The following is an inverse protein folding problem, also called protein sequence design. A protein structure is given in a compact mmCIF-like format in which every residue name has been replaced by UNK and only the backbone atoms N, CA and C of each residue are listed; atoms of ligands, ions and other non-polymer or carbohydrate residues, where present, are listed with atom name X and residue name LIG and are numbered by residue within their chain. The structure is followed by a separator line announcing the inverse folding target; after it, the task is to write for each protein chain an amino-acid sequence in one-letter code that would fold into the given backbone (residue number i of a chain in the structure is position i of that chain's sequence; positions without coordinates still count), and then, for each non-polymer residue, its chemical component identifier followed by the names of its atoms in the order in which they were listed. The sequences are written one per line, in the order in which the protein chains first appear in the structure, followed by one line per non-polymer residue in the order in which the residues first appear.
data_IF_837483985667
#
_entry.id   IF_837483985667
#
_cell.length_a   1.000
_cell.length_b   1.000
_cell.length_c   1.000
_cell.angle_alpha   90.00
_cell.angle_beta   90.00
_cell.angle_gamma   90.00
#
_symmetry.space_group_name_H-M   'P 1'
#
loop_
_entity.id
_entity.type
_entity.pdbx_description
1 polymer ?
#
# COMPACT_ATOMS: atom_id res chain seq x y z
N UNK A 1 45.00 -39.81 25.85
CA UNK A 1 43.85 -39.77 24.55
C UNK A 1 42.82 -39.32 25.05
N UNK A 2 41.95 -38.39 24.65
CA UNK A 2 40.50 -38.33 25.28
C UNK A 2 39.97 -37.31 24.19
N UNK A 3 39.20 -38.37 23.22
CA UNK A 3 38.93 -38.33 22.28
C UNK A 3 37.13 -38.79 22.76
N UNK A 4 36.51 -37.70 23.13
CA UNK A 4 35.24 -38.23 23.89
C UNK A 4 34.70 -37.41 24.90
N UNK A 5 34.37 -36.28 23.96
CA UNK A 5 33.04 -34.94 24.26
C UNK A 5 32.34 -34.36 23.39
N UNK A 6 33.03 -33.62 22.84
CA UNK A 6 32.64 -32.50 21.46
C UNK A 6 31.77 -33.11 20.66
N UNK A 7 31.81 -34.39 20.03
CA UNK A 7 31.07 -34.36 19.34
C UNK A 7 29.25 -34.68 19.69
N UNK A 8 29.30 -34.71 21.47
CA UNK A 8 27.77 -35.45 22.13
C UNK A 8 27.05 -33.89 21.88
N UNK A 9 28.03 -32.54 22.18
CA UNK A 9 27.07 -31.10 22.36
C UNK A 9 26.82 -30.45 21.36
N UNK A 10 27.36 -31.10 20.24
CA UNK A 10 27.04 -30.50 18.86
C UNK A 10 25.51 -31.15 18.08
N UNK A 11 25.47 -32.36 18.57
CA UNK A 11 23.84 -32.77 18.41
C UNK A 11 22.59 -32.60 18.81
N UNK A 12 23.09 -32.20 20.10
CA UNK A 12 21.89 -31.76 21.15
C UNK A 12 21.34 -30.26 20.87
N UNK A 13 22.12 -29.46 20.27
CA UNK A 13 21.28 -28.11 19.62
C UNK A 13 20.75 -27.83 18.73
N UNK A 14 20.75 -28.95 17.94
CA UNK A 14 19.57 -29.04 16.77
C UNK A 14 17.97 -29.40 17.20
N UNK A 15 17.84 -28.84 18.21
CA UNK A 15 16.07 -28.52 18.73
C UNK A 15 15.48 -27.91 17.53
N UNK A 16 14.74 -28.52 16.87
CA UNK A 16 14.15 -27.66 15.78
C UNK A 16 13.93 -26.70 15.97
N UNK A 17 14.56 -25.49 15.03
CA UNK A 17 14.11 -24.24 14.70
C UNK A 17 12.68 -24.24 14.20
N UNK A 18 11.11 -23.28 14.78
CA UNK A 18 10.00 -23.61 14.37
C UNK A 18 9.50 -21.94 13.62
N UNK A 19 8.85 -22.75 13.04
CA UNK A 19 8.11 -21.04 12.14
C UNK A 19 7.10 -20.82 12.68
N UNK A 20 7.14 -19.57 12.96
CA UNK A 20 6.34 -17.92 14.11
C UNK A 20 4.89 -18.87 13.70
N UNK A 21 4.55 -18.85 12.07
CA UNK A 21 3.02 -19.62 11.74
C UNK A 21 2.17 -20.29 12.80
N UNK A 22 3.62 -21.40 12.95
CA UNK A 22 3.04 -22.69 13.18
C UNK A 22 2.74 -22.62 14.45
N UNK A 23 3.37 -21.63 15.67
CA UNK A 23 3.82 -20.99 16.78
C UNK A 23 2.19 -20.84 17.16
N UNK A 24 2.19 -19.65 16.37
CA UNK A 24 0.69 -18.98 16.55
C UNK A 24 -0.82 -20.35 16.10
N UNK A 25 -0.30 -20.78 15.54
CA UNK A 25 -1.53 -21.42 14.87
C UNK A 25 -1.97 -22.80 15.55
N UNK A 26 -1.00 -23.53 16.31
CA UNK A 26 -0.89 -24.42 17.25
C UNK A 26 -1.51 -23.54 18.85
N UNK A 27 -0.79 -22.70 19.30
CA UNK A 27 -1.18 -21.96 20.66
C UNK A 27 -2.27 -21.36 20.14
N UNK A 28 -3.14 -20.95 18.87
CA UNK A 28 -4.82 -20.47 18.76
C UNK A 28 -5.81 -21.59 19.05
N UNK A 29 -5.23 -22.35 18.55
CA UNK A 29 -6.13 -23.59 18.67
C UNK A 29 -6.00 -24.61 20.36
N UNK A 30 -5.13 -24.53 20.71
CA UNK A 30 -4.94 -24.70 22.28
C UNK A 30 -5.74 -23.74 23.03
N UNK A 31 -6.52 -22.75 22.65
CA UNK A 31 -7.14 -22.10 23.25
C UNK A 31 -8.35 -22.82 23.38
N UNK A 32 -8.99 -23.08 22.23
CA UNK A 32 -10.40 -24.24 21.97
C UNK A 32 -11.22 -23.03 21.85
N UNK A 33 -12.60 -23.46 22.61
CA UNK A 33 -13.80 -21.99 22.01
C UNK A 33 -14.01 -20.82 22.42
N UNK A 34 -14.91 -19.80 21.91
CA UNK A 34 -14.88 -18.64 22.17
C UNK A 34 -13.99 -17.58 21.60
N UNK A 35 -13.61 -17.95 20.56
CA UNK A 35 -12.50 -17.29 19.71
C UNK A 35 -13.46 -16.95 18.06
N UNK A 36 -14.30 -18.05 17.94
CA UNK A 36 -14.47 -18.08 16.71
C UNK A 36 -15.09 -16.90 15.67
N UNK A 37 -15.38 -15.44 16.58
CA UNK A 37 -15.56 -14.38 15.77
C UNK A 37 -13.87 -13.87 15.24
N UNK A 38 -12.76 -14.57 15.55
CA UNK A 38 -11.49 -13.74 15.57
C UNK A 38 -10.95 -15.17 14.64
N UNK A 39 -11.64 -16.33 14.48
CA UNK A 39 -10.89 -17.67 13.65
C UNK A 39 -10.92 -17.50 12.00
N UNK A 40 -10.70 -17.96 11.20
CA UNK A 40 -10.89 -18.21 9.95
C UNK A 40 -11.79 -19.46 10.01
N UNK A 41 -12.14 -19.63 9.33
CA UNK A 41 -12.81 -21.28 8.92
C UNK A 41 -12.27 -22.46 9.02
N UNK A 42 -11.00 -22.72 8.99
CA UNK A 42 -10.02 -23.46 9.29
C UNK A 42 -9.84 -23.91 10.86
N UNK A 43 -10.29 -22.92 11.97
CA UNK A 43 -10.20 -22.49 12.86
C UNK A 43 -8.99 -22.34 13.60
N UNK A 44 -8.14 -21.31 12.62
CA UNK A 44 -6.93 -21.18 12.65
C UNK A 44 -6.92 -19.66 13.09
N UNK A 45 -6.19 -18.62 13.44
CA UNK A 45 -6.40 -17.06 13.77
C UNK A 45 -6.66 -16.45 12.00
N UNK A 46 -7.81 -15.50 12.30
CA UNK A 46 -7.78 -14.40 11.38
C UNK A 46 -6.50 -13.91 11.15
N UNK A 47 -6.17 -13.28 9.69
CA UNK A 47 -4.88 -12.54 9.67
C UNK A 47 -5.22 -11.29 10.25
N UNK A 48 -6.48 -10.59 10.54
CA UNK A 48 -6.68 -9.48 11.43
C UNK A 48 -6.70 -9.86 12.39
N UNK A 49 -6.57 -11.00 13.49
CA UNK A 49 -6.13 -11.33 14.94
C UNK A 49 -4.99 -11.19 15.59
N UNK A 50 -4.05 -12.00 14.33
CA UNK A 50 -2.50 -11.90 14.10
C UNK A 50 -2.39 -10.09 14.31
N UNK A 51 -2.39 -9.51 13.40
CA UNK A 51 -1.73 -8.35 12.97
C UNK A 51 -2.65 -6.98 14.38
N UNK A 52 -3.56 -7.08 14.84
CA UNK A 52 -4.29 -6.14 15.30
C UNK A 52 -4.48 -6.39 16.78
N UNK A 53 -4.17 -7.57 17.18
CA UNK A 53 -4.57 -8.19 18.79
C UNK A 53 -3.12 -9.17 18.96
N UNK A 54 -2.53 -10.33 17.98
CA UNK A 54 -1.33 -10.52 19.11
C UNK A 54 -0.18 -10.23 18.86
N UNK A 55 0.47 -9.30 17.75
CA UNK A 55 1.31 -8.76 17.95
C UNK A 55 1.86 -7.71 18.39
N UNK A 56 0.41 -6.64 18.30
CA UNK A 56 0.79 -5.13 18.99
C UNK A 56 0.48 -5.53 20.57
N UNK A 57 -0.71 -6.65 20.97
CA UNK A 57 -0.88 -6.46 22.17
C UNK A 57 -0.85 -7.42 23.32
N UNK A 58 -0.75 -8.90 22.45
CA UNK A 58 -0.45 -9.84 23.69
C UNK A 58 1.38 -9.99 23.50
N UNK A 59 1.52 -10.58 22.39
CA UNK A 59 3.42 -10.82 22.04
C UNK A 59 3.77 -9.42 22.27
N UNK A 60 3.69 -7.86 22.00
CA UNK A 60 4.53 -6.78 22.10
C UNK A 60 5.39 -6.61 21.26
N UNK A 61 5.71 -6.89 19.95
CA UNK A 61 6.76 -7.16 19.75
C UNK A 61 8.10 -6.03 19.43
N UNK A 62 7.64 -4.80 19.28
CA UNK A 62 8.21 -3.62 19.77
C UNK A 62 9.39 -3.61 21.02
N UNK A 63 8.23 -4.57 22.44
CA UNK A 63 9.27 -4.67 23.35
C UNK A 63 9.83 -6.31 23.92
N UNK A 64 9.02 -7.23 23.26
CA UNK A 64 9.56 -8.61 22.83
C UNK A 64 10.05 -9.08 21.74
N UNK A 65 11.13 -8.32 20.59
CA UNK A 65 11.75 -8.78 19.31
C UNK A 65 12.00 -10.07 19.10
N UNK A 66 12.27 -11.05 20.22
CA UNK A 66 12.53 -12.10 20.16
C UNK A 66 11.56 -12.70 19.24
N UNK A 67 9.99 -12.39 19.30
CA UNK A 67 8.93 -13.36 18.87
C UNK A 67 8.68 -12.69 17.69
N UNK A 68 9.28 -11.87 17.17
CA UNK A 68 8.83 -11.23 15.59
C UNK A 68 10.02 -12.42 14.85
N UNK A 69 10.98 -13.30 14.98
CA UNK A 69 11.58 -13.41 14.18
C UNK A 69 10.89 -14.53 13.17
N UNK A 70 10.78 -14.62 11.84
CA UNK A 70 9.98 -16.01 11.12
C UNK A 70 10.43 -17.26 11.28
N UNK A 71 11.70 -17.24 12.36
CA UNK A 71 11.97 -18.63 12.56
C UNK A 71 12.06 -18.62 13.51
N UNK A 72 11.60 -19.27 14.68
CA UNK A 72 12.10 -19.17 16.73
C UNK A 72 12.97 -20.21 16.98
N UNK A 73 13.66 -20.08 17.67
CA UNK A 73 14.25 -20.98 18.92
C UNK A 73 13.28 -21.73 19.45
N UNK A 74 13.44 -23.35 19.91
CA UNK A 74 12.78 -23.64 20.51
C UNK A 74 12.06 -23.08 21.89
N UNK A 75 13.08 -22.71 22.58
CA UNK A 75 12.56 -21.97 23.98
C UNK A 75 11.42 -20.36 24.01
N UNK A 76 12.32 -19.69 22.88
CA UNK A 76 10.93 -19.11 22.19
C UNK A 76 9.74 -19.10 21.75
N UNK A 77 9.73 -20.37 20.93
CA UNK A 77 8.87 -20.46 20.17
C UNK A 77 7.86 -21.25 21.65
N UNK A 78 8.09 -22.15 22.77
CA UNK A 78 7.31 -22.38 23.76
C UNK A 78 6.97 -21.29 24.26
N UNK A 79 7.99 -20.24 24.50
CA UNK A 79 7.34 -18.95 25.74
C UNK A 79 6.26 -18.21 25.14
N UNK A 80 6.52 -17.97 23.55
CA UNK A 80 5.39 -17.26 22.91
C UNK A 80 4.16 -18.21 22.77
N UNK A 81 3.81 -19.46 22.75
CA UNK A 81 3.02 -20.37 22.67
C UNK A 81 2.04 -20.66 24.05
N UNK A 82 2.78 -20.31 25.25
CA UNK A 82 2.75 -20.02 26.88
C UNK A 82 1.95 -18.56 27.08
N UNK A 83 2.36 -17.78 26.41
CA UNK A 83 1.94 -16.33 26.41
C UNK A 83 0.56 -16.31 25.60
N UNK A 84 0.71 -16.91 24.88
CA UNK A 84 -0.91 -16.84 23.96
C UNK A 84 -1.85 -17.44 24.11
N UNK A 85 -1.26 -18.67 25.01
CA UNK A 85 -2.70 -19.53 25.70
C UNK A 85 -3.07 -19.13 27.19
N UNK A 86 -1.73 -18.14 27.64
CA UNK A 86 -2.25 -17.77 28.97
C UNK A 86 -3.10 -16.58 29.08
N UNK A 87 -3.11 -15.76 27.70
CA UNK A 87 -4.35 -14.92 27.69
C UNK A 87 -5.93 -15.19 26.50
N UNK A 88 -5.31 -16.54 26.42
CA UNK A 88 -7.44 -17.36 26.38
C UNK A 88 -8.09 -16.83 27.44
N UNK A 89 -8.55 -16.29 28.53
CA UNK A 89 -9.37 -16.10 28.82
C UNK A 89 -9.64 -14.39 28.00
N UNK A 90 -8.78 -13.09 28.13
CA UNK A 90 -8.63 -12.29 27.49
C UNK A 90 -9.07 -12.64 26.03
N UNK A 91 -8.48 -13.28 25.37
CA UNK A 91 -9.28 -13.56 23.91
C UNK A 91 -10.45 -13.85 23.65
N UNK A 92 -10.94 -14.65 24.70
CA UNK A 92 -12.54 -15.46 24.66
C UNK A 92 -13.37 -13.70 25.03
N UNK A 93 -12.86 -13.29 26.16
CA UNK A 93 -13.55 -11.76 26.49
C UNK A 93 -13.81 -10.97 24.93
N UNK A 94 -12.72 -10.77 24.44
CA UNK A 94 -12.48 -10.01 23.46
C UNK A 94 -13.64 -10.34 22.34
N UNK A 95 -13.29 -11.63 22.05
CA UNK A 95 -14.56 -11.99 21.02
C UNK A 95 -15.97 -11.87 20.90
N UNK A 96 -16.61 -12.11 22.70
CA UNK A 96 -17.33 -11.86 23.34
C UNK A 96 -17.78 -10.07 22.99
N UNK A 97 -17.33 -9.25 23.60
CA UNK A 97 -17.11 -7.61 23.31
C UNK A 97 -17.24 -7.39 21.86
N UNK A 98 -16.31 -8.25 20.84
CA UNK A 98 -16.56 -7.50 19.42
C UNK A 98 -18.08 -8.34 18.98
N UNK A 99 -18.59 -9.23 19.43
CA UNK A 99 -20.12 -9.86 19.18
C UNK A 99 -20.94 -8.73 20.00
N UNK A 100 -20.38 -8.00 20.79
CA UNK A 100 -21.55 -6.72 21.40
C UNK A 100 -21.37 -5.79 20.48
N UNK A 101 -20.54 -5.08 20.18
CA UNK A 101 -20.40 -4.24 19.07
C UNK A 101 -20.58 -4.39 17.77
N UNK A 102 -20.03 -5.12 17.44
CA UNK A 102 -21.49 -5.86 15.94
C UNK A 102 -22.88 -5.45 16.09
N UNK A 103 -23.34 -5.97 17.15
CA UNK A 103 -24.42 -5.38 17.48
C UNK A 103 -25.36 -4.81 17.52
N UNK A 104 -24.35 -3.70 18.48
CA UNK A 104 -24.55 -2.00 18.41
C UNK A 104 -24.58 -1.34 17.30
N UNK A 105 -23.36 -1.69 16.62
CA UNK A 105 -23.28 -1.37 15.19
C UNK A 105 -24.25 -1.25 14.31
N UNK A 106 -24.76 -3.04 14.50
CA UNK A 106 -25.85 -2.41 13.37
C UNK A 106 -27.10 -1.38 13.84
N UNK A 107 -27.58 -1.54 15.62
CA UNK A 107 -28.18 -0.66 16.29
C UNK A 107 -28.17 0.59 15.87
N UNK A 108 -27.41 1.19 15.48
CA UNK A 108 -26.88 2.15 15.45
C UNK A 108 -26.93 3.00 13.91
N UNK A 109 -26.76 1.62 12.62
CA UNK A 109 -26.77 1.80 11.45
C UNK A 109 -25.88 2.27 11.10
N UNK A 110 -24.31 2.06 11.51
CA UNK A 110 -23.37 2.12 10.84
C UNK A 110 -22.67 1.39 10.17
N UNK A 111 -22.59 1.99 9.05
CA UNK A 111 -22.45 1.40 7.70
C UNK A 111 -20.43 1.17 6.85
N UNK A 112 -19.90 2.75 7.81
CA UNK A 112 -18.81 2.95 7.50
C UNK A 112 -17.46 2.27 8.16
N UNK A 113 -16.37 2.18 8.20
CA UNK A 113 -15.16 1.40 8.64
C UNK A 113 -15.27 -0.17 8.45
N UNK A 114 -14.14 -0.90 8.40
CA UNK A 114 -13.60 -2.27 8.70
C UNK A 114 -13.94 -3.01 9.95
N UNK A 115 -15.05 -3.24 10.82
CA UNK A 115 -15.06 -4.14 12.39
C UNK A 115 -14.68 -4.53 12.57
N UNK A 116 -13.57 -5.43 11.48
CA UNK A 116 -12.59 -6.09 12.29
C UNK A 116 -11.28 -5.11 12.47
N UNK A 117 -10.78 -4.15 11.66
CA UNK A 117 -9.44 -3.47 12.16
C UNK A 117 -10.09 -2.37 13.21
N UNK A 118 -10.77 -1.63 12.95
CA UNK A 118 -11.38 -0.72 14.02
C UNK A 118 -11.92 -1.30 15.61
N UNK A 119 -12.40 -2.55 15.43
CA UNK A 119 -13.21 -2.99 17.13
C UNK A 119 -12.18 -3.80 17.30
N UNK A 120 -11.08 -4.49 16.93
CA UNK A 120 -10.47 -5.96 17.08
C UNK A 120 -9.56 -5.09 18.21
N UNK A 121 -8.80 -3.96 18.57
CA UNK A 121 -7.72 -3.61 19.27
C UNK A 121 -8.51 -2.92 20.99
N UNK A 122 -9.47 -2.31 20.12
CA UNK A 122 -10.25 -2.13 21.40
C UNK A 122 -11.37 -2.94 22.09
N UNK A 123 -12.12 -4.19 21.59
CA UNK A 123 -12.48 -5.19 22.54
C UNK A 123 -11.20 -5.85 23.28
N UNK A 124 -10.20 -5.99 22.66
CA UNK A 124 -8.70 -6.49 23.85
C UNK A 124 -8.68 -5.61 24.82
N UNK A 125 -8.95 -4.22 24.66
CA UNK A 125 -8.66 -3.46 25.11
C UNK A 125 -9.67 -3.36 26.76
N UNK A 126 -11.10 -3.38 26.17
CA UNK A 126 -12.17 -3.80 27.16
C UNK A 126 -12.19 -4.90 28.00
N UNK A 127 -11.40 -6.25 27.02
CA UNK A 127 -11.35 -7.45 27.32
C UNK A 127 -10.62 -7.38 28.61
N UNK A 128 -9.33 -6.69 28.51
CA UNK A 128 -8.10 -6.55 29.85
C UNK A 128 -8.98 -5.73 31.19
N UNK A 129 -9.53 -4.24 30.65
CA UNK A 129 -10.26 -3.63 32.08
C UNK A 129 -11.17 -3.97 32.36
N UNK A 130 -12.26 -4.57 31.38
CA UNK A 130 -13.36 -5.13 32.26
C UNK A 130 -13.94 -6.37 31.84
N UNK A 131 -13.23 -7.27 31.55
CA UNK A 131 -13.31 -8.42 31.52
C UNK A 131 -14.61 -8.75 30.34
N UNK A 132 -15.23 -9.90 30.83
CA UNK A 132 -16.41 -10.73 29.62
C UNK A 132 -17.41 -9.61 29.91
N UNK A 133 -18.18 -8.91 28.58
CA UNK A 133 -19.14 -8.25 28.75
C UNK A 133 -20.52 -8.64 29.00
N UNK A 134 -21.12 -7.98 30.09
CA UNK A 134 -22.02 -8.40 30.59
C UNK A 134 -23.75 -6.64 29.97
N UNK A 135 -24.57 -7.37 29.88
CA UNK A 135 -25.94 -6.69 29.54
C UNK A 135 -25.65 -5.26 29.65
N UNK A 136 -25.51 -4.81 31.52
CA UNK A 136 -25.17 -3.29 31.40
C UNK A 136 -23.90 -2.69 30.46
N UNK A 137 -22.89 -3.44 29.85
CA UNK A 137 -21.95 -2.85 29.14
C UNK A 137 -22.34 -2.32 28.00
N UNK A 138 -23.60 -2.09 27.52
CA UNK A 138 -23.96 -1.62 26.25
C UNK A 138 -24.16 -0.11 26.05
N UNK A 139 -24.03 0.12 27.19
CA UNK A 139 -23.82 1.87 27.25
C UNK A 139 -22.32 2.33 26.95
N UNK A 140 -21.24 1.34 27.54
CA UNK A 140 -20.19 1.66 27.03
C UNK A 140 -20.01 0.82 25.80
N UNK A 141 -20.55 0.03 24.94
CA UNK A 141 -20.37 -0.28 23.80
C UNK A 141 -20.60 0.56 22.98
N UNK A 142 -22.45 1.48 23.37
CA UNK A 142 -22.44 2.64 22.81
C UNK A 142 -21.39 4.03 22.66
N UNK A 143 -20.78 4.00 23.59
CA UNK A 143 -19.91 4.75 23.89
C UNK A 143 -18.34 5.21 23.06
N UNK A 144 -18.34 3.68 23.25
CA UNK A 144 -17.39 2.75 22.25
C UNK A 144 -17.25 3.61 20.75
N UNK A 145 -18.77 2.64 20.36
CA UNK A 145 -18.80 3.06 19.18
C UNK A 145 -18.81 4.85 18.35
N UNK A 146 -19.83 5.09 19.34
CA UNK A 146 -19.84 6.59 19.23
C UNK A 146 -18.43 7.63 19.23
N UNK A 147 -17.58 7.09 20.08
CA UNK A 147 -16.15 7.87 19.80
C UNK A 147 -15.28 7.49 18.59
N UNK A 148 -15.38 6.04 18.43
CA UNK A 148 -14.48 5.62 17.13
C UNK A 148 -15.09 6.01 16.04
N UNK A 149 -16.55 6.61 16.04
CA UNK A 149 -17.02 6.63 14.31
C UNK A 149 -17.28 8.39 14.83
N UNK A 150 -17.45 9.25 15.70
CA UNK A 150 -17.47 10.37 15.96
C UNK A 150 -16.31 11.17 15.01
N UNK A 151 -15.24 10.52 14.81
CA UNK A 151 -14.17 11.01 13.95
C UNK A 151 -13.89 10.87 12.80
N UNK A 152 -14.12 9.65 12.54
CA UNK A 152 -13.74 9.31 11.75
C UNK A 152 -14.26 8.97 10.20
N UNK A 153 -15.77 9.30 9.70
CA UNK A 153 -16.53 8.98 8.35
C UNK A 153 -16.65 10.05 7.96
N UNK A 154 -17.84 10.61 8.06
CA UNK A 154 -18.46 12.23 8.00
C UNK A 154 -17.82 13.12 8.25
N UNK A 155 -17.64 13.64 9.34
CA UNK A 155 -16.95 14.86 9.84
C UNK A 155 -16.26 15.50 8.82
N UNK A 156 -14.77 14.86 8.41
CA UNK A 156 -13.74 15.47 7.92
C UNK A 156 -14.04 15.07 6.38
N UNK A 157 -15.07 14.85 5.72
CA UNK A 157 -15.27 15.26 4.10
C UNK A 157 -16.59 15.95 4.50
N UNK A 158 -17.51 15.90 5.16
CA UNK A 158 -18.18 17.08 5.51
C UNK A 158 -17.61 18.57 5.88
N UNK A 159 -16.39 18.26 6.92
CA UNK A 159 -15.77 19.97 7.04
C UNK A 159 -15.55 20.43 5.82
N UNK A 160 -14.47 19.12 5.00
CA UNK A 160 -13.88 19.60 3.88
C UNK A 160 -14.98 19.97 2.80
N UNK A 161 -16.06 19.56 2.47
CA UNK A 161 -17.10 19.71 2.05
C UNK A 161 -17.42 21.30 2.36
N UNK A 162 -17.52 21.57 3.83
CA UNK A 162 -18.15 23.17 4.20
C UNK A 162 -17.30 23.66 4.10
N UNK A 163 -16.03 23.56 3.95
CA UNK A 163 -14.64 24.52 3.95
C UNK A 163 -14.54 24.82 2.62
N UNK A 164 -15.05 24.03 1.49
CA UNK A 164 -14.45 24.36 -0.02
C UNK A 164 -15.95 25.31 -0.70
N UNK A 165 -17.22 25.09 0.09
CA UNK A 165 -18.59 25.77 -0.10
C UNK A 165 -18.15 27.20 0.07
N UNK A 166 -16.69 27.78 0.63
CA UNK A 166 -16.54 28.95 0.78
C UNK A 166 -15.79 29.56 -0.09
N UNK A 167 -16.52 30.79 -0.88
CA UNK A 167 -15.28 30.90 -2.28
C UNK A 167 -14.69 31.74 -2.00
N UNK A 168 -14.07 32.33 -0.87
CA UNK A 168 -12.91 33.40 -0.73
C UNK A 168 -12.10 31.99 -0.11
N UNK A 169 -12.27 31.09 0.25
CA UNK A 169 -11.47 29.79 0.68
C UNK A 169 -10.61 29.35 -0.59
N UNK A 170 -11.53 28.86 -1.46
CA UNK A 170 -11.10 28.56 -3.32
C UNK A 170 -10.41 29.13 -3.65
N UNK A 171 -10.52 30.93 -3.44
CA UNK A 171 -9.98 31.96 -4.17
C UNK A 171 -8.82 31.87 -3.75
N UNK A 172 -8.39 31.50 -2.18
CA UNK A 172 -7.00 31.59 -1.99
C UNK A 172 -6.42 30.55 -2.11
N UNK A 173 -6.97 29.11 -2.18
CA UNK A 173 -6.18 28.29 -2.82
C UNK A 173 -5.76 28.44 -4.31
N UNK A 174 -6.09 28.80 -5.05
CA UNK A 174 -6.60 29.07 -6.37
C UNK A 174 -5.37 30.11 -6.71
N UNK A 175 -5.02 31.25 -5.67
CA UNK A 175 -4.20 32.06 -5.46
C UNK A 175 -2.75 31.40 -4.82
N UNK A 176 -2.76 30.67 -3.95
CA UNK A 176 -1.50 29.77 -3.82
C UNK A 176 -1.13 28.89 -5.02
N UNK A 177 -2.10 27.90 -5.76
CA UNK A 177 -1.42 27.23 -6.58
C UNK A 177 -0.68 27.81 -7.72
N UNK A 178 -1.38 29.29 -8.41
CA UNK A 178 -0.90 29.81 -9.67
C UNK A 178 0.71 30.65 -8.74
N UNK A 179 1.10 30.55 -7.38
CA UNK A 179 2.11 30.94 -7.12
C UNK A 179 3.03 29.74 -6.97
N UNK A 180 2.74 28.72 -6.70
CA UNK A 180 3.46 27.33 -6.14
C UNK A 180 3.70 26.67 -7.73
N UNK A 181 2.46 27.05 -8.50
CA UNK A 181 2.81 26.40 -10.11
C UNK A 181 3.57 27.32 -11.17
N UNK A 182 4.26 28.59 -10.33
CA UNK A 182 4.95 29.70 -11.49
C UNK A 182 6.58 29.23 -10.68
N UNK A 183 6.58 28.91 -9.37
CA UNK A 183 7.91 28.91 -8.49
C UNK A 183 8.67 27.25 -9.30
N UNK A 184 7.98 26.23 -9.94
CA UNK A 184 8.09 25.22 -10.56
C UNK A 184 8.75 25.35 -11.57
N UNK A 185 10.41 25.10 -11.63
CA UNK A 185 11.47 25.04 -12.75
C UNK A 185 12.20 24.06 -13.12
N UNK A 186 12.50 23.52 -13.96
CA UNK A 186 13.61 22.83 -14.16
C UNK A 186 15.36 23.43 -14.58
N UNK A 187 16.22 23.18 -14.12
CA UNK A 187 17.20 23.48 -14.97
C UNK A 187 17.84 22.51 -16.31
N UNK A 188 19.12 22.89 -16.61
CA UNK A 188 19.35 22.14 -17.71
C UNK A 188 20.08 21.33 -17.11
N UNK A 189 20.17 20.15 -16.20
CA UNK A 189 21.08 19.47 -16.14
C UNK A 189 21.22 18.12 -17.03
N UNK A 190 22.58 17.35 -16.98
CA UNK A 190 22.74 16.07 -17.59
C UNK A 190 21.76 14.80 -16.89
N UNK A 191 20.84 14.37 -17.25
CA UNK A 191 19.90 13.48 -16.85
C UNK A 191 20.37 11.80 -17.05
N UNK A 192 21.38 11.41 -17.68
CA UNK A 192 22.17 10.53 -18.34
C UNK A 192 22.50 9.53 -17.12
N UNK A 193 23.10 10.44 -15.81
CA UNK A 193 24.31 9.63 -14.91
C UNK A 193 22.91 9.45 -14.19
N UNK A 194 21.57 9.56 -13.58
CA UNK A 194 20.61 9.03 -13.02
C UNK A 194 20.45 7.61 -13.54
N UNK A 195 19.74 7.72 -14.94
CA UNK A 195 19.72 6.19 -15.53
C UNK A 195 20.44 5.60 -15.39
N UNK A 196 21.51 5.90 -15.98
CA UNK A 196 22.53 5.01 -15.66
C UNK A 196 22.67 3.92 -14.20
N UNK A 197 22.40 5.38 -12.98
CA UNK A 197 22.20 4.80 -11.79
C UNK A 197 21.22 3.40 -12.01
N UNK A 198 20.11 3.98 -12.06
CA UNK A 198 19.11 3.15 -12.43
C UNK A 198 19.11 1.72 -12.40
N UNK A 199 20.15 1.13 -13.64
CA UNK A 199 20.94 0.01 -13.75
C UNK A 199 21.69 -0.64 -12.78
N UNK A 200 21.97 -0.18 -11.71
CA UNK A 200 22.50 -0.63 -10.43
C UNK A 200 21.22 -0.78 -9.61
N UNK A 201 20.44 0.35 -8.99
CA UNK A 201 19.11 0.25 -8.16
C UNK A 201 18.07 -1.14 -8.58
N UNK A 202 17.76 -0.72 -9.62
CA UNK A 202 16.74 -1.74 -10.33
C UNK A 202 17.73 -3.49 -11.02
N UNK A 203 19.04 -3.90 -10.69
CA UNK A 203 19.75 -4.94 -11.47
C UNK A 203 19.34 -5.81 -10.22
N UNK A 204 20.33 -6.99 -10.18
CA UNK A 204 20.63 -7.94 -9.26
C UNK A 204 21.86 -7.35 -8.28
N UNK A 205 21.66 -8.26 -7.07
CA UNK A 205 22.69 -8.00 -6.11
C UNK A 205 22.74 -10.15 -5.07
N UNK A 206 23.53 -10.30 -5.51
CA UNK A 206 23.84 -11.63 -5.11
C UNK A 206 24.82 -11.75 -3.54
N UNK A 207 25.64 -10.64 -3.09
CA UNK A 207 25.96 -10.15 -2.54
C UNK A 207 26.11 -9.31 -1.52
N UNK A 208 26.24 -9.63 -0.01
CA UNK A 208 25.97 -8.49 1.00
C UNK A 208 26.73 -6.79 0.48
N UNK A 209 27.89 -7.03 -0.79
CA UNK A 209 28.98 -5.96 -0.78
C UNK A 209 28.16 -5.20 -1.82
N UNK A 210 27.24 -6.17 -3.27
CA UNK A 210 26.78 -5.92 -4.08
C UNK A 210 25.14 -4.78 -3.37
N UNK A 211 24.33 -5.50 -2.85
CA UNK A 211 23.31 -4.78 -1.72
C UNK A 211 23.64 -3.21 -1.00
N UNK A 212 25.02 -3.67 -0.34
CA UNK A 212 25.17 -2.07 0.16
C UNK A 212 25.57 -1.37 -0.54
N UNK A 213 26.27 -1.62 -2.46
CA UNK A 213 26.57 -0.66 -3.40
C UNK A 213 25.18 -0.04 -3.48
N UNK A 214 23.97 -1.05 -3.94
CA UNK A 214 23.10 -0.63 -4.36
C UNK A 214 22.08 0.06 -3.15
N UNK A 215 22.18 0.35 -2.36
CA UNK A 215 21.77 1.29 -1.53
C UNK A 215 22.75 2.21 -1.79
N UNK A 216 23.48 2.92 -1.56
CA UNK A 216 24.66 3.86 -1.57
C UNK A 216 24.33 4.52 -3.32
N UNK A 217 24.19 3.86 -3.92
CA UNK A 217 23.20 4.36 -5.90
C UNK A 217 22.23 5.05 -4.85
N UNK A 218 21.08 4.09 -4.69
CA UNK A 218 19.90 4.72 -4.38
C UNK A 218 19.70 5.48 -3.27
N UNK A 219 20.85 6.47 -2.37
CA UNK A 219 20.97 7.52 -1.77
C UNK A 219 21.51 8.40 -2.61
N UNK A 220 22.76 8.35 -3.54
CA UNK A 220 22.76 9.62 -4.44
C UNK A 220 21.72 9.93 -5.55
N UNK A 221 20.48 8.69 -6.14
CA UNK A 221 20.12 9.02 -6.82
C UNK A 221 19.23 9.81 -6.42
N UNK A 222 18.63 9.94 -5.09
CA UNK A 222 17.30 10.68 -4.27
C UNK A 222 18.39 12.03 -4.38
N UNK A 223 19.62 12.18 -3.73
CA UNK A 223 19.95 13.05 -4.09
C UNK A 223 20.09 14.11 -5.45
N UNK A 224 19.79 13.12 -6.37
CA UNK A 224 19.97 14.03 -8.11
C UNK A 224 19.06 14.89 -8.37
N UNK A 225 19.11 16.04 -8.98
CA UNK A 225 17.86 17.15 -9.43
C UNK A 225 17.37 16.17 -10.51
N UNK A 226 17.75 15.11 -11.26
CA UNK A 226 17.25 14.88 -12.36
C UNK A 226 15.95 14.34 -12.13
N UNK A 227 14.97 13.91 -10.97
CA UNK A 227 13.66 13.22 -10.82
C UNK A 227 12.95 15.06 -10.91
N UNK A 228 13.64 15.82 -9.84
CA UNK A 228 13.05 17.29 -9.75
C UNK A 228 12.66 17.84 -11.28
N UNK A 229 13.90 18.02 -12.07
CA UNK A 229 14.12 18.71 -13.35
C UNK A 229 12.80 18.01 -14.13
N UNK A 230 13.09 16.94 -14.71
CA UNK A 230 12.19 15.94 -15.41
C UNK A 230 10.70 16.38 -14.91
N UNK A 231 10.45 16.41 -13.64
CA UNK A 231 8.95 16.68 -13.23
C UNK A 231 8.51 18.08 -13.49
N UNK A 232 9.39 18.90 -12.83
CA UNK A 232 9.47 20.63 -13.59
C UNK A 232 8.56 20.51 -14.89
N UNK A 233 9.79 19.43 -15.93
CA UNK A 233 9.21 20.01 -17.09
C UNK A 233 8.30 19.77 -17.64
N UNK A 234 7.51 19.27 -17.26
CA UNK A 234 5.73 18.76 -17.70
C UNK A 234 5.39 19.73 -17.46
N UNK A 235 5.74 20.70 -17.07
CA UNK A 235 4.76 22.10 -16.60
C UNK A 235 4.82 23.18 -18.23
N UNK A 236 6.67 23.01 -18.75
CA UNK A 236 6.71 23.77 -19.77
C UNK A 236 6.21 22.77 -21.25
N UNK A 237 6.07 23.80 -22.64
CA UNK A 237 5.71 23.35 -23.56
C UNK A 237 6.95 22.79 -24.44
N UNK A 238 8.07 22.29 -24.42
CA UNK A 238 8.92 22.03 -24.91
C UNK A 238 9.33 20.41 -23.86
N UNK A 239 8.48 19.29 -24.55
CA UNK A 239 8.81 17.93 -23.61
C UNK A 239 10.40 17.31 -23.90
N UNK A 240 11.37 17.57 -22.56
CA UNK A 240 12.44 17.13 -22.87
C UNK A 240 12.56 15.77 -22.24
N UNK A 241 11.00 14.76 -21.89
CA UNK A 241 10.90 13.97 -21.32
C UNK A 241 11.16 12.81 -22.26
N UNK A 242 11.80 11.70 -21.79
CA UNK A 242 11.94 10.41 -22.61
C UNK A 242 11.13 9.39 -23.43
N UNK A 243 9.82 9.95 -22.31
CA UNK A 243 8.45 9.67 -22.67
C UNK A 243 7.30 10.34 -22.37
N UNK A 244 5.64 10.28 -23.05
CA UNK A 244 5.03 10.79 -23.01
C UNK A 244 4.11 10.49 -21.57
N UNK A 245 3.82 11.69 -21.00
CA UNK A 245 3.01 11.76 -19.81
C UNK A 245 1.32 11.31 -20.16
N UNK A 246 1.12 11.27 -21.35
CA UNK A 246 -0.28 10.94 -21.79
C UNK A 246 -0.50 9.28 -21.66
N UNK A 247 0.70 8.89 -22.95
CA UNK A 247 0.73 7.91 -23.40
C UNK A 247 1.00 6.92 -21.98
N UNK A 248 1.84 6.73 -20.91
CA UNK A 248 1.97 6.19 -20.01
C UNK A 248 0.46 6.58 -18.96
N UNK A 249 -0.03 7.51 -19.21
CA UNK A 249 -1.37 7.91 -18.20
C UNK A 249 -1.44 8.66 -16.55
N UNK A 250 0.12 9.29 -17.09
CA UNK A 250 -0.12 9.87 -15.63
C UNK A 250 -0.79 11.80 -15.59
N UNK A 251 -1.02 11.75 -17.27
CA UNK A 251 -1.42 12.79 -17.51
C UNK A 251 -2.60 12.63 -18.40
N UNK A 252 -4.00 13.41 -18.76
CA UNK A 252 -4.62 13.52 -19.77
C UNK A 252 -3.97 14.18 -20.92
N UNK A 253 -3.17 15.11 -20.71
CA UNK A 253 -3.06 16.57 -21.58
C UNK A 253 -1.74 16.62 -21.46
N UNK A 254 -0.80 16.77 -22.16
CA UNK A 254 0.36 17.22 -22.54
C UNK A 254 0.84 18.84 -23.21
N UNK A 255 1.54 19.63 -22.40
CA UNK A 255 2.03 20.08 -21.50
C UNK A 255 0.91 19.80 -20.35
N UNK A 256 1.41 19.22 -18.66
CA UNK A 256 0.52 19.24 -17.68
C UNK A 256 -0.40 20.90 -17.43
N UNK A 257 -1.36 20.90 -16.81
CA UNK A 257 -2.09 22.19 -16.66
C UNK A 257 -1.86 22.42 -15.29
N UNK A 258 -1.99 23.46 -14.92
CA UNK A 258 -2.11 23.47 -13.22
C UNK A 258 -3.40 22.66 -12.45
N UNK A 259 -3.25 22.22 -11.34
CA UNK A 259 -4.16 21.69 -10.81
C UNK A 259 -5.82 22.37 -10.73
N UNK A 260 -6.70 22.06 -10.64
CA UNK A 260 -7.77 22.26 -10.33
C UNK A 260 -8.26 22.49 -9.20
N UNK A 261 -8.88 23.76 -8.45
CA UNK A 261 -8.58 23.26 -6.84
C UNK A 261 -9.82 22.33 -6.55
N UNK A 262 -11.21 22.72 -7.32
CA UNK A 262 -12.29 21.87 -6.87
C UNK A 262 -12.82 21.39 -8.42
N UNK A 263 -13.71 20.60 -8.91
CA UNK A 263 -14.29 20.15 -9.73
C UNK A 263 -14.15 18.98 -10.53
N UNK A 264 -14.87 18.21 -11.15
CA UNK A 264 -14.72 17.15 -11.95
C UNK A 264 -13.74 17.60 -13.17
N UNK A 265 -12.18 17.22 -13.18
CA UNK A 265 -11.97 17.70 -14.18
C UNK A 265 -12.04 15.69 -15.01
N UNK A 266 -11.91 15.73 -16.23
CA UNK A 266 -12.85 14.38 -17.22
C UNK A 266 -11.57 13.50 -17.13
N UNK A 267 -10.00 13.84 -15.84
CA UNK A 267 -8.99 12.92 -16.10
C UNK A 267 -9.39 12.54 -14.21
N UNK A 268 -9.60 10.90 -14.69
CA UNK A 268 -9.39 10.18 -13.99
C UNK A 268 -7.79 9.57 -13.44
N UNK A 269 -6.88 10.76 -14.39
CA UNK A 269 -5.16 10.53 -14.20
C UNK A 269 -4.58 11.30 -13.15
N UNK A 270 -3.67 10.27 -12.41
CA UNK A 270 -3.03 10.94 -11.38
C UNK A 270 -2.81 12.26 -10.88
N UNK A 271 -2.13 12.88 -12.34
CA UNK A 271 -1.52 14.28 -12.52
C UNK A 271 -3.00 15.55 -12.72
N UNK A 272 -4.35 14.69 -13.01
CA UNK A 272 -5.02 15.52 -13.57
C UNK A 272 -5.85 15.84 -11.90
N UNK A 273 -6.07 15.29 -10.84
CA UNK A 273 -7.22 14.95 -10.08
C UNK A 273 -7.03 16.66 -9.34
N UNK A 274 -8.10 17.03 -8.92
CA UNK A 274 -8.51 18.24 -7.96
C UNK A 274 -7.34 18.06 -7.07
N UNK A 275 -7.28 19.09 -6.28
CA UNK A 275 -6.53 19.51 -4.41
C UNK A 275 -7.62 18.84 -3.79
N UNK A 276 -8.83 19.30 -4.27
CA UNK A 276 -10.07 18.68 -3.47
C UNK A 276 -10.70 17.08 -3.31
N UNK A 277 -10.57 16.56 -4.67
CA UNK A 277 -10.35 14.84 -5.20
C UNK A 277 -8.79 14.02 -3.93
N UNK A 278 -7.73 15.07 -4.24
CA UNK A 278 -6.44 14.35 -3.59
C UNK A 278 -6.85 14.32 -2.21
N UNK A 279 -7.68 15.63 -1.52
CA UNK A 279 -7.61 15.56 0.22
C UNK A 279 -8.26 14.47 0.66
N UNK A 280 -9.71 14.28 -1.22
CA UNK A 280 -10.97 13.44 0.07
C UNK A 280 -10.45 11.85 0.10
N UNK A 281 -9.43 11.97 -1.12
CA UNK A 281 -8.92 10.68 -1.42
C UNK A 281 -7.60 9.98 0.19
N UNK A 282 -7.06 11.21 0.49
CA UNK A 282 -6.38 10.90 1.44
C UNK A 282 -7.15 10.80 2.91
N UNK A 283 -7.90 11.42 2.93
CA UNK A 283 -9.69 11.46 4.59
C UNK A 283 -10.02 10.19 4.33
N UNK A 284 -10.31 9.64 3.13
CA UNK A 284 -11.06 8.14 2.85
C UNK A 284 -10.04 7.00 3.08
N UNK A 285 -8.53 7.02 2.98
CA UNK A 285 -7.37 6.35 3.59
C UNK A 285 -6.96 6.54 4.83
N UNK A 286 -7.07 7.10 5.50
CA UNK A 286 -6.59 7.45 6.86
C UNK A 286 -6.73 6.54 7.89
N UNK A 287 -6.22 5.64 8.61
CA UNK A 287 -6.79 4.98 9.99
C UNK A 287 -6.31 5.98 11.14
N UNK A 288 -5.51 6.57 10.99
CA UNK A 288 -4.91 6.95 12.28
C UNK A 288 -4.84 8.72 11.83
N UNK A 289 -5.83 9.06 11.61
CA UNK A 289 -6.34 10.98 11.68
C UNK A 289 -5.41 11.56 12.85
N UNK A 290 -5.13 11.25 14.08
CA UNK A 290 -4.90 12.24 14.58
C UNK A 290 -3.55 12.69 14.40
N UNK A 291 -3.23 12.40 13.29
CA UNK A 291 -1.53 12.16 13.46
C UNK A 291 -1.29 13.15 11.41
N UNK A 292 -2.66 13.34 11.12
CA UNK A 292 -3.13 14.31 10.06
C UNK A 292 -3.28 15.75 10.40
N UNK A 293 -2.82 16.90 9.42
CA UNK A 293 -3.27 18.38 9.70
C UNK A 293 -5.17 18.24 9.88
N UNK A 294 -5.29 20.17 10.23
CA UNK A 294 -6.56 19.83 10.23
C UNK A 294 -6.48 20.08 8.27
N UNK A 295 -8.58 20.37 8.23
CA UNK A 295 -8.64 20.69 6.26
C UNK A 295 -7.84 21.27 6.14
N UNK A 296 -7.68 22.81 6.72
CA UNK A 296 -7.63 23.71 6.24
C UNK A 296 -6.14 24.26 5.50
N UNK A 297 -5.36 23.17 6.45
CA UNK A 297 -3.86 23.41 6.36
C UNK A 297 -3.70 22.03 5.21
N UNK A 298 -4.36 20.70 5.22
CA UNK A 298 -4.38 19.81 4.46
C UNK A 298 -4.73 19.76 3.34
N UNK A 299 -5.61 21.46 2.73
CA UNK A 299 -5.78 21.28 1.71
C UNK A 299 -4.48 22.78 1.07
N UNK A 300 -3.95 23.34 1.71
CA UNK A 300 -2.78 24.47 1.70
C UNK A 300 -1.89 23.32 1.27
N UNK A 301 -1.06 22.64 2.20
CA UNK A 301 -0.48 21.36 1.47
C UNK A 301 -0.69 20.46 0.30
N UNK A 302 -1.68 20.24 0.42
CA UNK A 302 -2.06 19.59 -1.51
C UNK A 302 -1.91 20.30 -2.10
N UNK A 303 -2.34 22.21 -2.11
CA UNK A 303 -1.94 22.09 -2.98
C UNK A 303 -0.50 22.80 -4.07
N UNK A 304 0.11 22.52 -2.77
CA UNK A 304 2.28 22.70 -2.75
C UNK A 304 1.89 21.41 -3.58
N UNK A 305 1.62 20.36 -2.80
CA UNK A 305 2.00 18.72 -3.59
C UNK A 305 1.29 18.71 -4.74
N UNK A 306 0.53 19.43 -5.18
CA UNK A 306 -0.07 19.29 -6.46
C UNK A 306 0.87 20.17 -7.49
N UNK A 307 1.43 20.97 -7.67
CA UNK A 307 1.98 21.90 -8.27
C UNK A 307 3.06 21.53 -8.45
N UNK A 308 3.86 20.62 -6.94
CA UNK A 308 5.29 20.04 -7.18
C UNK A 308 5.42 19.33 -8.13
N UNK A 309 6.79 19.34 -8.84
CA UNK A 309 7.13 18.04 -9.93
C UNK A 309 6.68 16.71 -9.41
N UNK A 310 5.87 16.11 -10.56
CA UNK A 310 4.85 14.95 -10.33
C UNK A 310 3.72 14.75 -9.83
N UNK A 311 3.26 16.24 -8.87
CA UNK A 311 2.56 15.99 -7.97
C UNK A 311 3.19 15.30 -6.66
N UNK A 312 4.66 15.35 -6.27
CA UNK A 312 5.04 14.91 -5.34
C UNK A 312 5.96 15.69 -4.97
N UNK A 313 6.04 15.88 -3.60
CA UNK A 313 6.93 17.07 -2.61
C UNK A 313 8.21 16.75 -2.28
N UNK A 314 8.47 15.18 -2.34
CA UNK A 314 9.83 14.82 -1.37
C UNK A 314 10.87 13.94 -2.81
N UNK A 315 12.35 14.34 -2.55
CA UNK A 315 13.06 14.40 -3.33
C UNK A 315 12.89 12.45 -3.88
N UNK A 316 12.95 11.68 -2.43
CA UNK A 316 12.95 10.29 -2.34
C UNK A 316 11.76 9.40 -3.06
N UNK A 317 10.73 10.11 -3.12
CA UNK A 317 9.26 9.94 -4.10
C UNK A 317 9.38 10.29 -5.44
N UNK A 318 9.88 10.91 -5.65
CA UNK A 318 10.10 11.56 -7.01
C UNK A 318 11.20 10.83 -7.58
N UNK A 319 12.21 10.42 -7.56
CA UNK A 319 13.03 9.42 -7.74
C UNK A 319 12.55 7.77 -7.61
N UNK A 320 11.61 7.82 -6.87
CA UNK A 320 10.90 6.13 -7.14
C UNK A 320 10.26 6.83 -7.82
N UNK A 321 9.08 7.51 -7.96
CA UNK A 321 8.44 7.24 -9.08
C UNK A 321 8.89 7.37 -10.66
N UNK A 322 9.88 8.19 -10.88
CA UNK A 322 11.05 7.72 -11.81
C UNK A 322 11.56 6.21 -12.27
N UNK A 323 12.13 5.46 -11.22
CA UNK A 323 12.39 4.09 -11.37
C UNK A 323 10.80 3.10 -11.60
N UNK A 324 10.14 3.48 -11.14
CA UNK A 324 8.23 2.88 -11.55
C UNK A 324 8.45 3.33 -12.90
N UNK A 325 8.33 4.17 -13.40
CA UNK A 325 8.23 4.65 -15.03
C UNK A 325 8.61 3.94 -15.99
N UNK A 326 10.37 3.85 -15.49
CA UNK A 326 11.13 3.36 -16.47
C UNK A 326 11.30 1.40 -16.20
N UNK A 327 10.83 1.15 -14.89
CA UNK A 327 10.08 -0.36 -14.98
C UNK A 327 8.40 -0.50 -15.90
N UNK A 328 8.05 0.65 -15.48
CA UNK A 328 6.30 0.40 -16.60
C UNK A 328 6.70 0.31 -17.61
N UNK A 329 7.50 1.06 -18.42
CA UNK A 329 7.39 1.25 -19.63
C UNK A 329 8.12 -0.11 -20.17
N UNK A 330 9.08 -1.33 -19.54
CA UNK A 330 9.47 -2.33 -19.83
C UNK A 330 8.47 -3.20 -19.59
N UNK A 331 7.04 -3.19 -18.94
CA UNK A 331 6.19 -4.21 -18.82
C UNK A 331 5.32 -3.70 -20.35
N UNK A 332 5.23 -5.44 -20.83
CA UNK A 332 4.88 -5.50 -22.42
C UNK A 332 3.97 -7.14 -22.11
N UNK A 333 3.31 -7.19 -21.00
CA UNK A 333 2.61 -8.60 -20.94
C UNK A 333 2.15 -9.22 -21.95
N UNK A 334 1.56 -8.56 -23.77
CA UNK A 334 1.57 -9.38 -24.68
C UNK A 334 2.19 -9.54 -25.42
N UNK A 335 3.60 -8.83 -25.28
CA UNK A 335 4.95 -8.99 -26.47
C UNK A 335 5.12 -9.91 -26.75
N UNK A 336 6.10 -10.60 -27.39
CA UNK A 336 6.80 -12.09 -27.70
C UNK A 336 7.93 -11.62 -27.00
N UNK A 337 8.75 -12.50 -26.39
CA UNK A 337 10.19 -12.13 -25.91
C UNK A 337 10.48 -10.36 -25.28
N UNK A 338 10.48 -9.46 -24.82
CA UNK A 338 10.56 -8.49 -24.75
C UNK A 338 12.09 -8.41 -23.28
N UNK A 339 13.09 -7.65 -24.42
CA UNK A 339 14.58 -7.10 -23.49
C UNK A 339 14.04 -6.12 -22.59
N UNK A 340 14.18 -6.77 -21.62
CA UNK A 340 13.71 -5.60 -20.52
C UNK A 340 15.60 -4.62 -19.85
N UNK A 341 15.57 -3.28 -19.91
CA UNK A 341 16.25 -2.73 -19.23
C UNK A 341 17.08 -2.95 -18.13
N UNK A 342 16.09 -3.32 -17.23
CA UNK A 342 16.38 -3.97 -16.14
C UNK A 342 16.21 -4.66 -15.40
N UNK A 343 16.84 -5.85 -14.89
CA UNK A 343 17.02 -7.42 -14.50
C UNK A 343 14.88 -7.45 -13.34
N UNK A 344 14.84 -6.33 -12.42
CA UNK A 344 13.66 -6.44 -12.19
C UNK A 344 12.48 -6.10 -12.78
N UNK A 345 12.26 -5.28 -13.58
CA UNK A 345 11.25 -5.10 -15.01
C UNK A 345 11.40 -6.70 -15.68
N UNK A 346 12.59 -7.32 -15.86
CA UNK A 346 12.75 -8.45 -16.53
C UNK A 346 11.74 -9.65 -15.68
N UNK A 347 12.57 -9.92 -14.45
CA UNK A 347 11.60 -10.41 -13.64
C UNK A 347 9.86 -10.54 -13.16
N UNK A 348 9.82 -9.13 -12.99
CA UNK A 348 8.04 -8.50 -13.08
C UNK A 348 7.71 -9.08 -14.38
N UNK A 349 7.93 -8.85 -15.36
CA UNK A 349 7.68 -9.06 -16.82
C UNK A 349 6.95 -10.76 -16.95
N UNK A 350 8.19 -11.53 -16.22
CA UNK A 350 8.43 -12.78 -16.94
C UNK A 350 7.32 -13.72 -15.70
N UNK A 351 7.07 -13.07 -14.89
CA UNK A 351 5.88 -13.35 -14.19
C UNK A 351 4.43 -13.01 -14.76
N UNK A 352 4.45 -11.91 -15.06
CA UNK A 352 2.95 -11.31 -15.83
C UNK A 352 3.07 -11.64 -16.88
N UNK A 353 3.76 -12.53 -17.79
CA UNK A 353 3.17 -13.17 -19.06
C UNK A 353 3.23 -14.88 -18.58
N UNK A 354 3.33 -15.05 -17.53
CA UNK A 354 3.23 -16.42 -17.02
C UNK A 354 1.60 -16.55 -16.47
N UNK A 355 0.74 -15.60 -16.50
CA UNK A 355 -0.55 -15.65 -15.58
C UNK A 355 -1.37 -16.18 -16.62
N UNK A 356 -1.73 -16.98 -16.07
CA UNK A 356 -3.00 -18.22 -17.35
C UNK A 356 -3.79 -17.08 -18.17
N UNK A 357 -4.55 -15.61 -17.49
CA UNK A 357 -5.21 -14.97 -18.29
C UNK A 357 -4.55 -14.47 -19.28
N UNK A 358 -3.41 -14.06 -19.16
CA UNK A 358 -2.23 -13.13 -19.96
C UNK A 358 -2.04 -14.37 -21.43
N UNK A 359 -1.74 -15.14 -20.71
CA UNK A 359 -1.44 -16.55 -21.90
C UNK A 359 -2.58 -16.94 -22.44
N UNK A 360 -3.82 -16.74 -21.70
CA UNK A 360 -4.98 -16.93 -22.69
C UNK A 360 -5.25 -15.98 -23.34
N UNK A 361 -4.96 -14.73 -22.95
CA UNK A 361 -5.27 -13.37 -24.02
C UNK A 361 -4.56 -13.50 -25.13
N UNK A 362 -2.80 -13.69 -25.19
CA UNK A 362 -2.42 -13.76 -26.34
C UNK A 362 -2.29 -14.87 -27.33
N UNK A 363 -3.24 -16.05 -27.11
CA UNK A 363 -3.80 -16.98 -27.79
C UNK A 363 -4.52 -16.52 -28.77
N UNK A 364 -5.64 -15.60 -28.21
CA UNK A 364 -6.71 -14.80 -29.08
C UNK A 364 -6.52 -13.39 -29.65
N UNK A 365 -5.16 -13.24 -29.85
CA UNK A 365 -4.53 -11.78 -30.72
C UNK A 365 -4.23 -12.11 -32.07
N UNK A 366 -4.98 -11.14 -32.60
CA UNK A 366 -4.17 -11.05 -34.28
C UNK A 366 -3.46 -9.88 -34.49
N UNK A 367 -2.86 -9.90 -34.75
CA UNK A 367 -1.77 -8.82 -35.05
C UNK A 367 -1.55 -7.78 -34.00
N UNK A 368 -1.61 -8.36 -32.79
CA UNK A 368 -1.88 -7.38 -31.50
C UNK A 368 -3.50 -7.51 -30.79
N UNK A 369 -4.45 -6.85 -31.37
CA UNK A 369 -6.08 -7.20 -31.59
C UNK A 369 -6.45 -8.28 -31.03
N UNK A 370 -7.40 -7.42 -30.33
CA UNK A 370 -8.16 -8.74 -29.43
C UNK A 370 -9.44 -9.04 -30.73
N UNK A 371 -9.36 -10.58 -30.82
CA UNK A 371 -10.15 -11.42 -32.07
C UNK A 371 -11.77 -11.09 -31.54
N UNK A 372 -12.11 -11.24 -30.25
CA UNK A 372 -13.00 -10.79 -29.91
C UNK A 372 -13.41 -9.31 -29.26
N UNK A 373 -14.75 -9.16 -29.50
CA UNK A 373 -14.99 -7.77 -28.87
C UNK A 373 -15.34 -7.95 -27.35
N UNK A 374 -15.68 -8.99 -26.75
CA UNK A 374 -15.39 -8.95 -25.00
C UNK A 374 -14.32 -9.28 -24.56
N UNK A 375 -13.18 -9.65 -25.24
CA UNK A 375 -12.06 -9.58 -24.66
C UNK A 375 -10.74 -7.96 -25.13
N UNK A 376 -11.54 -7.13 -25.65
CA UNK A 376 -10.99 -6.18 -26.06
C UNK A 376 -10.63 -4.90 -24.81
N UNK A 377 -11.77 -4.73 -24.03
CA UNK A 377 -10.92 -3.92 -22.40
C UNK A 377 -9.73 -5.25 -22.12
N UNK A 378 -9.67 -6.43 -21.86
CA UNK A 378 -8.53 -6.58 -21.33
C UNK A 378 -7.48 -6.65 -22.26
N UNK A 379 -7.43 -6.53 -23.13
CA UNK A 379 -6.27 -6.75 -24.49
C UNK A 379 -6.10 -5.21 -24.41
N UNK A 380 -6.92 -4.45 -24.27
CA UNK A 380 -6.42 -3.43 -24.19
C UNK A 380 -6.13 -2.30 -22.48
N UNK A 381 -6.11 -2.91 -21.67
CA UNK A 381 -5.71 -2.85 -20.42
C UNK A 381 -4.91 -3.53 -20.38
N UNK A 382 -4.34 -4.29 -21.03
CA UNK A 382 -2.64 -5.41 -20.95
C UNK A 382 -1.84 -4.61 -21.64
N UNK A 383 -2.25 -3.96 -23.08
CA UNK A 383 -1.07 -3.50 -24.12
C UNK A 383 -0.73 -2.01 -23.38
N UNK A 384 -2.11 -1.76 -22.45
CA UNK A 384 -1.61 -0.11 -22.03
C UNK A 384 -1.38 -0.47 -19.95
N UNK A 385 -0.67 -1.42 -19.87
CA UNK A 385 -0.23 -2.24 -18.45
C UNK A 385 0.48 -0.76 -17.85
N UNK A 386 1.07 -0.25 -18.41
CA UNK A 386 1.82 1.36 -17.72
C UNK A 386 0.83 2.15 -17.03
N UNK A 387 -0.61 2.47 -17.67
CA UNK A 387 -1.46 2.95 -17.02
C UNK A 387 -2.04 2.97 -15.64
N UNK A 388 -2.39 1.48 -15.35
CA UNK A 388 -2.89 1.13 -13.94
C UNK A 388 -1.99 0.74 -13.27
N UNK A 389 -0.42 0.80 -13.49
CA UNK A 389 0.62 0.53 -12.97
C UNK A 389 0.89 2.03 -12.34
N UNK A 390 1.18 3.02 -13.09
CA UNK A 390 1.55 3.98 -13.04
C UNK A 390 0.53 4.80 -11.74
N UNK A 391 -0.76 5.00 -12.40
CA UNK A 391 -1.92 5.07 -10.90
C UNK A 391 -1.64 4.86 -9.79
N UNK A 392 -1.36 3.35 -9.40
CA UNK A 392 -1.44 2.80 -8.45
C UNK A 392 0.29 3.03 -7.77
N UNK A 393 0.92 3.04 -8.39
CA UNK A 393 2.17 3.84 -7.62
C UNK A 393 2.09 5.52 -7.44
N UNK A 394 1.72 6.22 -8.16
CA UNK A 394 1.88 7.48 -7.51
C UNK A 394 0.47 7.18 -6.52
N UNK A 395 -0.51 6.74 -6.54
CA UNK A 395 -1.57 6.82 -5.15
C UNK A 395 -0.70 6.38 -3.94
N UNK A 396 0.22 5.22 -3.94
CA UNK A 396 0.61 4.61 -2.92
C UNK A 396 2.11 5.88 -2.69
N UNK A 397 1.99 6.72 -3.40
CA UNK A 397 3.72 7.62 -3.15
C UNK A 397 2.79 8.71 -2.37
N UNK A 398 1.86 9.12 -3.51
CA UNK A 398 1.63 10.16 -2.44
C UNK A 398 0.64 10.28 -1.25
N UNK A 399 0.54 8.96 -0.94
CA UNK A 399 0.05 8.68 0.57
C UNK A 399 1.34 8.49 1.08
N UNK A 400 2.45 8.15 0.87
CA UNK A 400 3.83 8.32 1.12
C UNK A 400 4.09 9.97 1.48
N UNK A 401 4.04 10.42 0.61
CA UNK A 401 4.29 11.98 1.05
C UNK A 401 3.52 12.66 1.90
N UNK A 402 2.49 12.66 1.65
CA UNK A 402 1.19 12.90 2.84
C UNK A 402 1.76 12.21 4.19
N UNK A 403 1.68 11.22 4.61
CA UNK A 403 2.25 10.46 5.80
C UNK A 403 4.22 10.99 6.37
N UNK A 404 4.61 10.98 5.17
CA UNK A 404 5.82 11.42 4.92
C UNK A 404 6.59 10.46 5.21
N UNK A 405 6.18 9.33 4.61
CA UNK A 405 6.84 7.94 4.91
C UNK A 405 8.25 8.02 4.31
N UNK A 406 9.26 7.72 4.23
CA UNK A 406 10.58 7.56 3.52
C UNK A 406 10.08 6.43 2.29
N UNK A 407 10.81 6.72 1.11
CA UNK A 407 11.09 5.81 0.34
C UNK A 407 12.84 5.47 0.16
N UNK A 408 13.41 5.67 1.34
CA UNK A 408 15.18 5.82 1.29
C UNK A 408 15.56 4.52 1.42
N UNK A 409 15.37 3.52 1.75
CA UNK A 409 15.55 2.03 1.57
C UNK A 409 15.15 1.47 0.00
N UNK A 410 16.28 0.86 -0.48
CA UNK A 410 16.38 0.74 -1.42
C UNK A 410 15.19 -0.72 -2.18
N UNK A 411 15.19 -1.84 -0.85
CA UNK A 411 14.55 -3.10 -1.05
C UNK A 411 12.79 -3.04 -1.05
N UNK A 412 12.92 -2.07 0.33
CA UNK A 412 11.59 -1.21 0.42
C UNK A 412 11.03 -0.80 -1.16
N UNK A 413 11.49 0.34 -1.62
CA UNK A 413 11.67 0.58 -3.18
C UNK A 413 11.17 -0.35 -4.07
N UNK A 414 12.01 -1.46 -4.41
CA UNK A 414 11.75 -2.20 -5.10
C UNK A 414 10.80 -3.08 -4.86
N UNK A 415 10.44 -3.72 -3.50
CA UNK A 415 9.42 -4.40 -3.11
C UNK A 415 7.99 -3.58 -3.33
N UNK A 416 8.16 -2.48 -3.09
CA UNK A 416 6.86 -1.31 -4.02
C UNK A 416 6.36 -1.81 -4.99
N UNK A 417 7.38 -1.24 -6.08
CA UNK A 417 7.29 -1.30 -7.52
C UNK A 417 6.65 -2.87 -7.98
N UNK A 418 7.52 -4.23 -7.42
CA UNK A 418 6.56 -5.10 -7.56
C UNK A 418 5.44 -5.67 -6.83
N UNK A 419 5.05 -4.90 -5.98
CA UNK A 419 4.05 -5.00 -5.25
C UNK A 419 2.60 -4.36 -6.04
N UNK A 420 3.11 -3.25 -6.71
CA UNK A 420 2.04 -2.36 -7.64
C UNK A 420 1.89 -3.36 -8.66
N UNK A 421 3.02 -4.05 -9.50
CA UNK A 421 2.39 -4.52 -10.69
C UNK A 421 1.87 -6.37 -10.16
N UNK A 422 2.04 -6.72 -9.17
CA UNK A 422 1.52 -8.18 -8.09
C UNK A 422 -0.41 -7.31 -7.95
N UNK A 423 -0.57 -6.12 -7.91
CA UNK A 423 -1.48 -5.48 -7.03
C UNK A 423 -2.60 -5.22 -8.46
N UNK A 424 -1.70 -5.09 -9.56
CA UNK A 424 -2.52 -4.74 -11.06
C UNK A 424 -3.37 -6.10 -11.54
N UNK A 425 -2.09 -6.96 -11.75
CA UNK A 425 -2.10 -8.56 -12.09
C UNK A 425 -3.40 -8.97 -11.18
N UNK A 426 -4.02 -8.87 -9.78
CA UNK A 426 -4.89 -9.66 -9.40
C UNK A 426 -5.83 -8.81 -9.72
N UNK A 427 -5.88 -7.59 -9.86
CA UNK A 427 -6.83 -6.52 -10.04
C UNK A 427 -7.71 -7.34 -11.83
N UNK A 428 -6.86 -7.58 -12.86
CA UNK A 428 -7.23 -7.86 -13.82
C UNK A 428 -7.97 -9.42 -13.86
N UNK A 429 -7.22 -10.69 -13.17
CA UNK A 429 -7.70 -11.45 -12.47
C UNK A 429 -8.68 -11.80 -12.28
N UNK A 430 -9.19 -10.64 -11.45
CA UNK A 430 -10.68 -10.68 -10.38
C UNK A 430 -11.43 -9.96 -11.16
N UNK A 431 -11.29 -9.19 -12.31
CA UNK A 431 -12.32 -8.65 -13.76
C UNK A 431 -12.39 -9.52 -14.31
N UNK A 432 -11.56 -10.61 -14.93
CA UNK A 432 -11.61 -11.51 -15.79
C UNK A 432 -12.40 -12.46 -15.02
N UNK A 433 -12.20 -12.99 -13.86
CA UNK A 433 -13.24 -13.95 -13.26
C UNK A 433 -14.55 -13.62 -13.44
N UNK A 434 -14.69 -12.17 -13.02
CA UNK A 434 -16.33 -11.95 -12.69
C UNK A 434 -16.72 -11.76 -13.93
N UNK A 435 -16.02 -10.99 -15.21
CA UNK A 435 -16.61 -11.37 -16.59
C UNK A 435 -16.71 -12.57 -16.79
N UNK A 436 -16.54 -13.69 -17.02
CA UNK A 436 -17.06 -15.39 -16.64
C UNK A 436 -17.65 -15.84 -16.04
N UNK A 437 -17.78 -15.55 -14.73
CA UNK A 437 -18.55 -15.69 -14.18
C UNK A 437 -20.16 -15.26 -14.17
N UNK A 438 -20.27 -14.29 -14.67
CA UNK A 438 -21.62 -13.49 -15.45
C UNK A 438 -21.83 -14.24 -16.57
N UNK A 439 -21.35 -15.20 -17.31
CA UNK A 439 -21.57 -15.54 -18.29
C UNK A 439 -22.78 -17.36 -17.84
N UNK A 440 -22.22 -17.65 -16.53
CA UNK A 440 -22.85 -19.18 -15.84
C UNK A 440 -24.66 -18.70 -15.84
N UNK A 441 -24.62 -17.60 -15.29
CA UNK A 441 -25.75 -16.66 -14.59
C UNK A 441 -27.09 -16.66 -15.83
N UNK A 442 -26.77 -15.87 -16.98
CA UNK A 442 -27.40 -15.52 -18.01
C UNK A 442 -27.63 -16.86 -19.03
#
# INVERSE_FOLDING_TARGET
MSIGSAASEAAVSLQSAVPRRAVIDRAWRAIGSGVEVLSADDGGPLRRTVKRILDPLVLRLRSNTAFSAPVLAPEVATAMHALIVGRGPQLRATADWFVMLKTERRRQRITTGNAQELYFPVCFELAVTKGVPQVADQRTATEVLHDLHRGRDRTAIEVLNRHIEDPDVVARLARLRDRSWRDVRSDDAITGPFFAGLTTVLGAAGSHREMTARQRVWKALIADATPYNLGASVHGTVATLPWSIVEIGLSSVEPQRPPAIDGDVDGHRPMDRSVVDRVRATLRRALDRDELPDVPLLCAEEVDRACAPWGLMSEDKQAALLAGVEMATDLRPLGDSVTTRYELSARVQARLVKEAYVMHARRYLVAGEAVHPRQRQVVDDLAAFARPYLSRLWARLHGRDVWQESCGDVDDLRSLLEGVARSVSLDHRQRIKAMLELQVAG
#
